data_IF_831804765039
#
_entry.id   IF_831804765039
#
_cell.length_a   1.000
_cell.length_b   1.000
_cell.length_c   1.000
_cell.angle_alpha   90.00
_cell.angle_beta   90.00
_cell.angle_gamma   90.00
#
_symmetry.space_group_name_H-M   'P 1'
#
loop_
_entity.id
_entity.type
_entity.pdbx_description
1 polymer ?
#
# COMPACT_ATOMS: atom_id res chain seq x y z
N UNK A 1 -8.67 25.75 5.09
CA UNK A 1 -8.88 25.09 3.28
C UNK A 1 -9.39 23.80 2.50
N UNK A 2 -10.70 24.48 2.44
CA UNK A 2 -11.31 23.74 1.17
C UNK A 2 -10.44 23.42 -0.18
N UNK A 3 -9.96 22.35 -0.38
CA UNK A 3 -8.97 22.17 -1.68
C UNK A 3 -10.25 21.61 -2.61
N UNK A 4 -10.40 22.49 -3.78
CA UNK A 4 -11.65 22.16 -4.87
C UNK A 4 -10.27 21.66 -5.92
N UNK A 5 -11.00 20.20 -5.63
CA UNK A 5 -10.88 19.10 -7.22
C UNK A 5 -11.25 19.56 -8.51
N UNK A 6 -10.39 20.18 -9.04
CA UNK A 6 -10.92 20.53 -10.44
C UNK A 6 -11.49 19.45 -11.25
N UNK A 7 -12.97 19.30 -11.94
CA UNK A 7 -13.63 18.78 -12.34
C UNK A 7 -13.51 18.28 -13.71
N UNK A 8 -12.89 19.76 -14.46
CA UNK A 8 -12.81 19.83 -15.80
C UNK A 8 -11.20 18.89 -16.42
N UNK A 9 -11.01 18.35 -17.54
CA UNK A 9 -10.43 17.45 -18.01
C UNK A 9 -8.24 18.14 -17.99
N UNK A 10 -8.77 19.45 -18.38
CA UNK A 10 -7.85 20.53 -18.82
C UNK A 10 -7.02 21.03 -16.56
N UNK A 11 -7.58 20.94 -15.99
CA UNK A 11 -7.66 20.96 -14.37
C UNK A 11 -6.80 20.24 -13.59
N UNK A 12 -7.30 18.97 -14.52
CA UNK A 12 -6.80 17.79 -13.84
C UNK A 12 -5.24 17.42 -14.61
N UNK A 13 -5.06 18.13 -15.99
CA UNK A 13 -4.30 17.66 -16.30
C UNK A 13 -2.65 19.18 -15.81
N UNK A 14 -3.26 20.38 -15.93
CA UNK A 14 -2.56 21.58 -15.41
C UNK A 14 -2.46 20.56 -14.20
N UNK A 15 -2.66 20.02 -12.97
CA UNK A 15 -2.32 19.42 -11.74
C UNK A 15 -1.37 18.28 -11.53
N UNK A 16 -1.67 17.19 -12.81
CA UNK A 16 -0.54 16.52 -13.20
C UNK A 16 0.66 16.98 -13.61
N UNK A 17 0.83 18.46 -14.56
CA UNK A 17 2.11 18.88 -14.63
C UNK A 17 2.98 19.37 -13.25
N UNK A 18 2.27 19.96 -12.37
CA UNK A 18 3.05 20.13 -11.15
C UNK A 18 3.57 19.12 -10.16
N UNK A 19 3.12 17.54 -9.97
CA UNK A 19 3.41 16.68 -9.88
C UNK A 19 4.97 16.30 -9.80
N UNK A 20 5.68 15.92 -9.20
CA UNK A 20 6.65 15.31 -9.67
C UNK A 20 6.57 13.59 -9.76
N UNK A 21 7.65 12.86 -10.47
CA UNK A 21 7.32 11.96 -10.80
C UNK A 21 7.04 10.70 -9.67
N UNK A 22 7.53 10.54 -8.34
CA UNK A 22 6.41 9.71 -7.35
C UNK A 22 5.59 10.55 -7.04
N UNK A 23 4.71 11.38 -6.94
CA UNK A 23 3.85 12.00 -6.70
C UNK A 23 2.83 11.35 -7.91
N UNK A 24 3.02 11.73 -8.91
CA UNK A 24 2.22 10.73 -10.36
C UNK A 24 2.40 9.30 -10.21
N UNK A 25 3.20 8.58 -9.72
CA UNK A 25 2.62 7.12 -9.51
C UNK A 25 2.21 6.94 -8.13
N UNK A 26 2.50 7.58 -6.85
CA UNK A 26 1.43 7.38 -6.08
C UNK A 26 -0.14 7.56 -6.32
N UNK A 27 -0.36 8.75 -7.20
CA UNK A 27 -1.56 9.49 -7.52
C UNK A 27 -2.33 8.29 -8.20
N UNK A 28 -1.46 7.43 -9.39
CA UNK A 28 -2.49 6.82 -9.84
C UNK A 28 -2.32 5.51 -8.99
N UNK A 29 -1.41 4.70 -8.45
CA UNK A 29 -2.03 3.91 -7.11
C UNK A 29 -2.90 4.04 -6.66
N UNK A 30 -3.15 5.49 -5.94
CA UNK A 30 -4.34 5.55 -5.19
C UNK A 30 -5.51 6.07 -5.54
N UNK A 31 -5.67 5.94 -6.80
CA UNK A 31 -6.98 6.16 -7.76
C UNK A 31 -6.92 4.75 -8.18
N UNK A 32 -6.37 3.54 -7.66
CA UNK A 32 -6.49 2.14 -8.10
C UNK A 32 -8.32 1.87 -7.51
N UNK A 33 -8.40 0.38 -7.82
CA UNK A 33 -9.73 -0.29 -8.13
C UNK A 33 -10.45 -0.12 -6.85
N UNK A 34 -11.50 0.62 -6.39
CA UNK A 34 -11.79 0.64 -4.84
C UNK A 34 -12.73 -0.80 -5.33
N UNK A 35 -12.15 -1.16 -3.53
CA UNK A 35 -12.89 -2.62 -3.11
C UNK A 35 -15.19 -2.62 -3.47
N UNK A 36 -15.19 -3.66 -3.85
CA UNK A 36 -16.43 -3.76 -4.79
C UNK A 36 -17.30 -4.52 -3.42
N UNK A 37 -16.67 -5.53 -2.84
CA UNK A 37 -17.38 -6.45 -1.76
C UNK A 37 -17.04 -6.54 -1.00
N UNK A 38 -17.90 -6.83 0.24
CA UNK A 38 -17.64 -7.03 1.41
C UNK A 38 -16.72 -8.11 2.37
N UNK A 39 -17.00 -8.79 1.52
CA UNK A 39 -15.71 -10.06 1.60
C UNK A 39 -14.59 -9.63 1.81
N UNK A 40 -14.30 -10.21 2.87
CA UNK A 40 -12.33 -10.29 2.90
C UNK A 40 -11.99 -11.44 1.80
N UNK A 41 -10.58 -10.98 1.25
CA UNK A 41 -10.40 -12.01 0.43
C UNK A 41 -9.56 -13.47 1.22
N UNK A 42 -9.47 -14.91 1.26
CA UNK A 42 -8.55 -16.14 1.44
C UNK A 42 -7.29 -15.81 1.55
N UNK A 43 -6.09 -16.33 2.09
CA UNK A 43 -4.64 -16.26 2.16
C UNK A 43 -4.28 -15.63 0.37
N UNK A 44 -4.32 -16.91 -0.15
CA UNK A 44 -3.86 -17.31 -1.49
C UNK A 44 -4.51 -16.25 -2.67
N UNK A 45 -5.46 -15.49 -2.11
CA UNK A 45 -5.98 -14.62 -3.08
C UNK A 45 -5.42 -13.16 -2.75
N UNK A 46 -5.35 -13.31 -1.25
CA UNK A 46 -4.60 -11.54 -1.07
C UNK A 46 -2.92 -11.74 -1.14
N UNK A 47 -2.33 -12.65 -1.52
CA UNK A 47 -0.84 -13.13 -1.93
C UNK A 47 -1.34 -12.53 -3.50
N UNK A 48 -2.17 -12.84 -3.62
CA UNK A 48 -2.39 -13.21 -4.96
C UNK A 48 -2.57 -11.43 -5.60
N UNK A 49 -2.91 -10.55 -5.42
CA UNK A 49 -3.99 -9.18 -5.18
C UNK A 49 -2.50 -8.67 -4.81
N UNK A 50 -1.39 -8.70 -3.42
CA UNK A 50 -0.32 -8.12 -3.37
C UNK A 50 0.76 -8.02 -4.47
N UNK A 51 0.59 -9.54 -4.93
CA UNK A 51 2.00 -9.50 -5.74
C UNK A 51 1.63 -8.84 -7.38
N UNK A 52 0.48 -8.37 -7.78
CA UNK A 52 -0.12 -8.08 -8.78
C UNK A 52 0.00 -6.78 -8.58
N UNK A 53 -0.41 -6.31 -7.39
CA UNK A 53 -0.26 -4.67 -7.10
C UNK A 53 1.38 -4.34 -7.45
N UNK A 54 2.20 -5.52 -6.78
CA UNK A 54 3.75 -4.75 -6.67
C UNK A 54 4.24 -4.52 -8.22
N UNK A 55 3.78 -5.71 -9.12
CA UNK A 55 4.49 -5.35 -10.56
C UNK A 55 3.17 -4.13 -11.47
N UNK A 56 2.16 -3.96 -10.80
CA UNK A 56 1.62 -2.30 -11.53
C UNK A 56 2.31 -1.23 -11.08
N UNK A 57 2.82 -1.01 -9.27
CA UNK A 57 3.78 -0.49 -8.84
C UNK A 57 5.59 -0.23 -9.26
N UNK A 58 5.96 -1.19 -9.71
CA UNK A 58 7.16 -1.44 -10.25
C UNK A 58 6.67 -1.09 -11.79
N UNK A 59 6.14 -1.10 -12.00
CA UNK A 59 5.89 -0.77 -14.02
C UNK A 59 5.84 0.71 -13.99
N UNK A 60 4.53 1.44 -13.25
CA UNK A 60 4.73 2.99 -12.87
C UNK A 60 6.13 3.46 -12.17
N UNK A 61 6.63 3.19 -11.55
CA UNK A 61 7.83 3.51 -11.23
C UNK A 61 8.93 3.69 -12.41
N UNK A 62 8.91 2.56 -12.90
CA UNK A 62 9.91 2.52 -14.26
C UNK A 62 9.31 3.41 -15.38
N UNK A 63 7.83 3.72 -15.65
CA UNK A 63 7.57 4.22 -16.93
C UNK A 63 7.38 5.78 -16.38
N UNK A 64 8.20 6.29 -15.29
CA UNK A 64 7.70 7.78 -14.77
C UNK A 64 9.62 7.81 -14.54
N UNK A 65 10.08 6.80 -15.08
CA UNK A 65 11.89 7.04 -14.87
C UNK A 65 12.18 7.11 -13.34
N UNK A 66 11.86 6.23 -12.38
CA UNK A 66 11.78 5.88 -11.43
C UNK A 66 12.88 4.42 -10.93
N UNK A 67 13.44 4.28 -9.89
CA UNK A 67 13.57 3.02 -9.52
C UNK A 67 12.84 2.24 -9.05
N UNK A 68 12.52 0.77 -9.56
CA UNK A 68 11.16 -0.15 -9.36
C UNK A 68 11.74 -0.47 -7.54
N UNK A 69 12.52 -0.19 -7.07
CA UNK A 69 13.00 -1.17 -5.88
C UNK A 69 12.69 -0.04 -4.79
N UNK A 70 12.14 1.33 -5.29
CA UNK A 70 12.17 2.22 -3.99
C UNK A 70 10.36 2.04 -3.84
N UNK A 71 9.95 1.46 -4.83
CA UNK A 71 7.98 0.90 -4.13
C UNK A 71 8.27 -0.05 -3.51
N UNK A 72 7.62 -0.29 -2.11
CA UNK A 72 7.29 -1.37 -0.81
C UNK A 72 6.11 -1.85 -0.87
N UNK A 73 5.55 -2.82 -0.96
CA UNK A 73 4.25 -3.12 -0.22
C UNK A 73 4.25 -3.92 0.97
N UNK A 74 3.14 -4.25 1.84
CA UNK A 74 3.23 -4.92 3.04
C UNK A 74 1.27 -6.01 2.68
N UNK A 75 1.04 -6.71 3.48
CA UNK A 75 -0.01 -7.67 3.57
C UNK A 75 -0.37 -7.50 4.54
N UNK A 76 -1.35 -6.53 5.27
CA UNK A 76 -2.29 -6.12 6.19
C UNK A 76 -3.36 -7.43 6.71
N UNK A 77 -3.03 -7.73 8.06
CA UNK A 77 -3.86 -8.88 8.97
C UNK A 77 -4.40 -8.65 9.51
N UNK A 78 -4.91 -9.27 10.12
CA UNK A 78 -5.69 -9.25 11.55
C UNK A 78 -5.86 -10.89 11.93
N UNK A 79 -5.12 -11.20 13.00
CA UNK A 79 -4.70 -12.73 13.53
C UNK A 79 -6.37 -12.09 14.77
N UNK A 80 -6.64 -14.14 15.22
CA UNK A 80 -7.62 -14.15 15.88
C UNK A 80 -7.54 -13.44 17.35
N UNK A 81 -6.35 -12.65 17.77
CA UNK A 81 -5.94 -12.06 18.74
C UNK A 81 -6.83 -10.19 18.66
N UNK A 82 -6.95 -10.28 17.49
CA UNK A 82 -7.48 -8.76 17.07
C UNK A 82 -6.63 -7.82 16.51
N UNK A 83 -5.21 -7.86 16.59
CA UNK A 83 -3.93 -6.88 16.96
C UNK A 83 -3.67 -6.84 15.30
N UNK A 84 -3.97 -5.70 15.16
CA UNK A 84 -3.57 -5.53 13.12
C UNK A 84 -2.17 -5.15 13.17
N UNK A 85 -1.87 -6.36 12.13
CA UNK A 85 -0.29 -6.76 11.64
C UNK A 85 0.13 -6.04 10.47
N UNK A 86 1.22 -5.68 9.76
CA UNK A 86 1.74 -5.87 8.61
C UNK A 86 2.68 -6.92 8.27
N UNK A 87 3.21 -7.78 6.94
CA UNK A 87 4.56 -7.73 6.34
C UNK A 87 4.49 -7.69 5.33
N UNK A 88 5.81 -7.10 5.07
CA UNK A 88 6.30 -6.82 3.97
C UNK A 88 6.75 -7.84 2.96
N UNK A 89 6.10 -7.75 1.64
CA UNK A 89 6.38 -8.45 0.22
C UNK A 89 7.72 -8.76 0.51
N UNK A 90 8.11 -10.10 0.76
CA UNK A 90 9.69 -10.30 0.49
C UNK A 90 10.53 -10.37 -0.94
N UNK A 91 11.51 -10.37 -0.74
CA UNK A 91 12.12 -10.10 -2.12
C UNK A 91 11.89 -11.49 -2.68
N UNK A 92 12.28 -11.57 -4.38
CA UNK A 92 11.89 -12.98 -5.14
C UNK A 92 12.54 -14.28 -4.38
N UNK A 93 11.79 -15.64 -4.75
CA UNK A 93 11.94 -16.45 -4.22
C UNK A 93 11.88 -16.74 -2.78
N UNK A 94 11.23 -16.03 -2.08
CA UNK A 94 11.20 -16.01 -0.31
C UNK A 94 9.53 -16.20 -0.23
N UNK A 95 8.68 -16.53 -1.48
CA UNK A 95 7.00 -16.22 -0.85
C UNK A 95 6.72 -17.77 -0.33
N UNK A 96 7.65 -18.65 -0.51
CA UNK A 96 6.81 -19.54 0.18
C UNK A 96 6.96 -19.47 1.88
N UNK A 97 8.06 -19.65 2.74
CA UNK A 97 8.09 -19.08 3.45
C UNK A 97 7.03 -17.76 4.31
N UNK A 98 7.20 -17.24 3.68
CA UNK A 98 6.18 -15.69 3.67
C UNK A 98 4.71 -16.17 4.16
N UNK A 99 4.27 -17.20 2.92
CA UNK A 99 2.94 -17.83 3.14
C UNK A 99 2.90 -18.92 3.76
N UNK A 100 3.76 -19.74 4.62
CA UNK A 100 3.74 -20.32 5.35
C UNK A 100 3.59 -19.51 6.89
N UNK A 101 4.08 -18.20 7.15
CA UNK A 101 3.96 -17.53 8.29
C UNK A 101 2.55 -17.43 8.83
N UNK A 102 1.87 -17.08 7.47
CA UNK A 102 0.43 -16.75 7.45
C UNK A 102 -0.40 -18.22 7.73
N UNK A 103 -0.28 -19.76 7.48
CA UNK A 103 -0.82 -20.48 7.38
C UNK A 103 -0.70 -20.76 9.17
N UNK A 104 0.88 -20.70 9.81
CA UNK A 104 0.95 -21.06 11.35
C UNK A 104 0.40 -20.21 12.07
N UNK A 105 -0.48 -18.91 11.61
CA UNK A 105 -0.88 -18.17 12.79
C UNK A 105 -2.39 -18.33 12.86
N UNK A 106 -2.88 -19.34 11.64
CA UNK A 106 -4.28 -19.98 12.22
C UNK A 106 -5.50 -19.19 11.28
N UNK A 107 -6.25 -18.56 11.99
CA UNK A 107 -7.30 -17.63 11.84
C UNK A 107 -6.78 -16.32 11.33
N UNK A 108 -6.71 -15.72 10.34
CA UNK A 108 -6.56 -14.55 9.82
C UNK A 108 -7.27 -14.18 8.62
N UNK A 109 -7.30 -12.69 9.18
CA UNK A 109 -8.35 -11.68 7.74
C UNK A 109 -7.68 -10.69 7.32
N UNK A 110 -7.42 -10.74 5.80
CA UNK A 110 -6.34 -9.83 5.28
C UNK A 110 -7.04 -8.67 5.01
N UNK A 111 -6.59 -7.75 5.39
CA UNK A 111 -7.44 -6.48 5.37
C UNK A 111 -6.99 -5.50 3.80
N UNK A 112 -6.22 -5.64 3.92
CA UNK A 112 -5.55 -4.82 2.38
C UNK A 112 -4.10 -4.97 2.34
N UNK A 113 -3.51 -3.90 1.62
CA UNK A 113 -2.02 -3.90 1.30
C UNK A 113 -1.83 -2.08 1.82
N UNK A 114 -0.69 -2.14 2.22
CA UNK A 114 -0.03 -0.94 3.29
C UNK A 114 1.08 -0.86 1.78
N UNK A 115 1.36 0.55 1.19
CA UNK A 115 2.32 0.79 0.33
C UNK A 115 2.95 2.15 1.20
N UNK A 116 4.52 2.14 0.80
CA UNK A 116 5.24 3.35 0.67
C UNK A 116 6.27 3.03 -0.25
N UNK A 117 6.72 4.39 -0.47
CA UNK A 117 7.77 4.74 -1.29
C UNK A 117 9.56 5.43 -0.72
N UNK A 118 10.18 4.87 -0.97
CA UNK A 118 11.38 5.27 -0.56
C UNK A 118 11.76 6.81 -1.62
N UNK A 119 12.47 7.77 -1.19
CA UNK A 119 12.81 8.63 -2.03
C UNK A 119 14.64 8.71 -2.24
N UNK A 120 15.33 9.30 -2.90
CA UNK A 120 16.52 9.33 -2.76
C UNK A 120 16.89 9.77 -1.29
N UNK A 121 16.08 11.10 -0.81
CA UNK A 121 16.14 11.73 0.45
C UNK A 121 16.50 11.21 1.34
N UNK A 122 15.54 10.16 1.56
CA UNK A 122 15.15 9.42 2.92
C UNK A 122 15.85 7.91 2.70
N UNK A 123 16.84 7.57 1.67
CA UNK A 123 17.87 6.61 1.76
C UNK A 123 19.21 6.60 2.43
N UNK A 124 18.98 7.92 2.79
CA UNK A 124 20.24 8.56 3.69
C UNK A 124 20.15 8.78 4.72
N UNK A 125 18.59 8.92 5.48
CA UNK A 125 18.23 10.00 6.11
C UNK A 125 17.20 8.90 7.45
N UNK A 126 17.73 8.12 8.21
CA UNK A 126 17.00 6.43 8.88
C UNK A 126 15.75 7.40 9.89
N UNK A 127 15.29 8.73 9.80
CA UNK A 127 14.46 9.38 10.65
C UNK A 127 13.22 10.13 9.78
N UNK A 128 13.06 9.85 8.41
CA UNK A 128 12.50 10.03 7.40
C UNK A 128 11.67 9.66 7.08
N UNK A 129 10.44 10.21 7.51
CA UNK A 129 8.92 10.16 7.55
C UNK A 129 8.61 9.75 5.83
N UNK A 130 8.11 8.65 5.60
CA UNK A 130 8.00 7.81 4.42
C UNK A 130 6.61 8.38 4.02
N UNK A 131 6.31 8.50 3.30
CA UNK A 131 4.81 8.82 2.89
C UNK A 131 4.39 7.54 2.76
N UNK A 132 3.17 6.59 3.45
CA UNK A 132 2.54 5.42 3.74
C UNK A 132 0.88 5.90 2.76
N UNK A 133 0.48 5.26 2.04
CA UNK A 133 -1.31 4.96 2.48
C UNK A 133 -1.42 3.18 2.05
N UNK A 134 -2.88 2.94 2.39
CA UNK A 134 -3.19 1.76 2.34
C UNK A 134 -4.65 1.80 1.15
N UNK A 135 -4.16 0.62 0.35
CA UNK A 135 -5.64 -0.06 -0.45
C UNK A 135 -6.05 -1.36 0.08
N UNK A 136 -7.33 -1.01 0.52
CA UNK A 136 -8.70 -1.72 1.44
C UNK A 136 -8.51 -3.03 0.43
N UNK A 137 -8.91 -4.06 0.71
CA UNK A 137 -9.67 -5.17 -0.36
C UNK A 137 -11.34 -5.47 -0.20
N UNK A 138 -11.64 -5.04 0.97
CA UNK A 138 -12.97 -5.16 0.87
C UNK A 138 -13.88 -4.08 1.52
N UNK A 139 -14.81 -3.21 0.91
CA UNK A 139 -16.02 -2.32 1.69
C UNK A 139 -16.36 -2.72 3.32
N UNK A 140 -15.80 -3.55 3.58
CA UNK A 140 -16.08 -3.90 5.10
C UNK A 140 -16.12 -3.15 6.27
N UNK A 141 -17.19 -2.77 7.00
CA UNK A 141 -17.21 -1.04 8.13
C UNK A 141 -16.50 -1.59 8.80
N UNK A 142 -16.27 -2.61 9.22
CA UNK A 142 -15.60 -2.96 10.82
C UNK A 142 -14.43 -2.46 10.26
N UNK A 143 -13.72 -3.44 8.87
CA UNK A 143 -12.56 -3.20 8.46
C UNK A 143 -12.08 -1.93 8.57
N UNK A 144 -12.66 -0.97 7.68
CA UNK A 144 -12.88 0.59 7.19
C UNK A 144 -12.22 1.28 8.80
N UNK A 145 -13.23 0.60 9.79
CA UNK A 145 -12.81 1.84 11.29
C UNK A 145 -11.47 1.52 11.39
N UNK A 146 -10.95 0.00 11.43
CA UNK A 146 -9.84 -0.25 11.90
C UNK A 146 -8.62 0.20 11.08
N UNK A 147 -8.72 0.34 9.84
CA UNK A 147 -7.64 0.62 9.15
C UNK A 147 -7.55 2.13 8.75
N UNK A 148 -8.32 3.14 9.44
CA UNK A 148 -8.64 4.41 9.69
C UNK A 148 -8.12 4.91 11.17
N UNK A 149 -7.98 3.70 11.77
CA UNK A 149 -7.06 3.78 13.17
C UNK A 149 -5.41 3.59 12.55
N UNK A 150 -5.42 2.33 12.23
CA UNK A 150 -4.08 1.85 11.31
C UNK A 150 -3.46 2.71 10.58
N UNK A 151 -3.95 3.64 10.23
CA UNK A 151 -3.76 4.51 8.97
C UNK A 151 -3.52 5.79 10.11
N UNK A 152 -3.48 6.15 11.16
CA UNK A 152 -3.56 7.28 11.39
C UNK A 152 -2.36 6.94 12.43
N UNK A 153 -1.97 5.77 12.91
CA UNK A 153 -0.76 4.94 13.76
C UNK A 153 0.28 5.35 12.70
N UNK A 154 0.50 4.91 11.70
CA UNK A 154 1.05 4.97 10.35
C UNK A 154 2.03 6.44 10.06
N UNK A 155 1.16 7.92 9.95
CA UNK A 155 1.49 9.00 9.92
C UNK A 155 2.47 9.47 11.01
N UNK A 156 2.55 8.47 12.41
CA UNK A 156 3.77 8.92 13.38
C UNK A 156 4.71 7.72 13.50
N UNK A 157 4.79 6.87 12.55
CA UNK A 157 5.61 6.22 12.56
C UNK A 157 6.86 5.88 11.23
N UNK A 158 8.13 5.72 11.53
CA UNK A 158 9.34 5.28 10.47
C UNK A 158 8.91 4.13 9.86
N UNK A 159 9.79 4.50 8.40
CA UNK A 159 9.54 3.35 7.36
C UNK A 159 9.53 2.02 7.58
N UNK A 160 8.89 1.19 7.69
CA UNK A 160 9.12 -0.53 8.08
C UNK A 160 10.40 -0.86 7.36
N UNK A 161 11.21 -1.49 7.96
CA UNK A 161 12.41 -2.52 7.78
C UNK A 161 12.28 -2.90 6.42
N UNK A 162 12.99 -3.21 5.94
CA UNK A 162 13.18 -3.69 4.43
C UNK A 162 13.33 -5.50 4.72
#
# INVERSE_FOLDING_TARGET
MTRTIPTNKAGRDAMDESLNAAAKVRRQLKAGPKPKTRKLPPLFEAVKRLCAEADRGRSLMQKYGLDADDIHLALIYRPADGVIGSRALPPPGNIGPYIMAFEQMGNVEFLGILWWQTTPDSRDKPDSTVTMWITEFADDRRAAIEMLVYRNALTSLPAPER
#
